data_IF_724382552052
#
_entry.id   IF_724382552052
#
_cell.length_a   1.000
_cell.length_b   1.000
_cell.length_c   1.000
_cell.angle_alpha   90.00
_cell.angle_beta   90.00
_cell.angle_gamma   90.00
#
_symmetry.space_group_name_H-M   'P 1'
#
loop_
_entity.id
_entity.type
_entity.pdbx_description
1 polymer ?
#
# COMPACT_ATOMS: atom_id res chain seq x y z
N UNK A 1 4.47 14.83 -9.76
CA UNK A 1 4.38 14.26 -8.77
C UNK A 1 2.91 14.10 -8.77
N UNK A 2 2.31 12.45 -8.88
CA UNK A 2 0.86 12.08 -9.94
C UNK A 2 0.21 11.85 -8.22
N UNK A 3 -1.02 12.77 -8.28
CA UNK A 3 -2.34 12.07 -7.07
C UNK A 3 -3.06 11.09 -8.01
N UNK A 4 -3.33 10.01 -6.45
CA UNK A 4 -4.28 9.12 -6.81
C UNK A 4 -5.32 8.86 -5.77
N UNK A 5 -6.58 8.60 -6.21
CA UNK A 5 -7.51 8.43 -5.18
C UNK A 5 -7.17 7.11 -4.22
N UNK A 6 -7.95 6.98 -3.62
CA UNK A 6 -7.41 5.37 -2.46
C UNK A 6 -7.07 4.16 -3.31
N UNK A 7 -8.18 3.44 -4.33
CA UNK A 7 -8.58 2.60 -5.10
C UNK A 7 -7.30 2.87 -5.98
N UNK A 8 -6.89 3.79 -6.92
CA UNK A 8 -5.79 4.05 -7.79
C UNK A 8 -4.39 3.86 -6.75
N UNK A 9 -3.82 3.94 -5.46
CA UNK A 9 -3.24 4.17 -5.00
C UNK A 9 -3.15 3.46 -4.36
N UNK A 10 -4.06 2.15 -3.61
CA UNK A 10 -3.89 0.83 -3.71
C UNK A 10 -3.11 -0.25 -4.52
N UNK A 11 -3.30 -0.03 -5.28
CA UNK A 11 -3.05 -0.75 -7.13
C UNK A 11 -1.86 -0.67 -7.35
N UNK A 12 -1.31 0.82 -6.83
CA UNK A 12 -0.29 1.27 -7.56
C UNK A 12 1.25 1.13 -6.46
N UNK A 13 0.84 1.23 -5.54
CA UNK A 13 2.00 1.25 -4.19
C UNK A 13 2.17 0.03 -4.22
N UNK A 14 4.14 -0.41 -4.63
CA UNK A 14 4.32 -1.21 -3.84
C UNK A 14 4.88 -1.63 -2.85
N UNK A 15 5.55 -2.67 -2.18
CA UNK A 15 6.01 -2.83 -1.00
C UNK A 15 7.40 -1.95 -0.94
N UNK A 16 7.35 -1.71 0.20
CA UNK A 16 8.50 -0.16 0.46
C UNK A 16 8.57 1.06 -0.32
N UNK A 17 7.29 0.72 -0.28
CA UNK A 17 7.20 2.42 -0.56
C UNK A 17 6.05 2.92 0.50
N UNK A 18 6.26 4.45 0.34
CA UNK A 18 5.31 5.24 1.15
C UNK A 18 4.13 5.53 0.53
N UNK A 19 3.36 6.64 0.94
CA UNK A 19 2.43 7.37 0.46
C UNK A 19 1.60 8.19 1.17
N UNK A 20 1.43 9.60 1.02
CA UNK A 20 1.04 10.68 1.79
C UNK A 20 0.04 11.03 1.29
N UNK A 21 -0.90 11.97 2.05
CA UNK A 21 -1.89 12.84 1.35
C UNK A 21 -1.14 14.40 1.24
N UNK A 22 -1.36 15.58 1.05
CA UNK A 22 -1.28 16.50 0.53
C UNK A 22 -0.58 16.72 2.05
N UNK A 23 0.16 17.95 1.61
CA UNK A 23 0.74 18.54 3.16
C UNK A 23 1.80 17.38 4.05
N UNK A 24 1.45 16.07 3.89
CA UNK A 24 2.24 14.78 4.52
C UNK A 24 1.05 14.87 6.12
N UNK A 25 0.06 14.99 5.94
CA UNK A 25 -0.95 14.63 6.92
C UNK A 25 -1.36 13.88 7.69
N UNK A 26 -1.32 12.66 6.37
CA UNK A 26 -1.25 11.48 6.96
C UNK A 26 -0.12 10.82 5.55
N UNK A 27 0.49 9.87 6.24
CA UNK A 27 1.80 8.80 5.30
C UNK A 27 0.88 6.96 6.04
N UNK A 28 1.23 6.72 5.05
CA UNK A 28 1.12 5.07 5.39
C UNK A 28 2.70 4.50 4.12
N UNK A 29 2.85 3.10 5.01
CA UNK A 29 3.74 2.47 3.98
C UNK A 29 3.19 1.27 3.66
N UNK A 30 3.37 0.84 2.63
CA UNK A 30 3.28 -0.80 2.38
C UNK A 30 4.32 -1.59 2.77
N UNK A 31 4.16 -2.77 3.40
CA UNK A 31 4.97 -3.52 4.50
C UNK A 31 4.27 -4.85 3.61
N UNK A 32 5.19 -6.32 3.84
CA UNK A 32 4.73 -7.70 3.25
C UNK A 32 3.57 -7.57 3.89
N UNK A 33 3.61 -7.46 4.67
CA UNK A 33 1.83 -8.11 5.75
C UNK A 33 0.72 -7.13 5.42
N UNK A 34 1.09 -5.70 5.09
CA UNK A 34 -0.27 -4.81 4.76
C UNK A 34 0.07 -3.22 4.52
N UNK A 35 -0.83 -2.53 5.00
CA UNK A 35 -0.36 -0.79 4.62
C UNK A 35 -0.78 -0.83 6.15
N UNK A 36 0.04 -0.08 6.77
CA UNK A 36 0.11 1.01 8.14
C UNK A 36 0.45 2.34 7.90
N UNK A 37 -0.16 2.83 9.02
CA UNK A 37 0.18 4.16 9.15
C UNK A 37 1.69 4.66 9.67
N UNK A 38 2.15 5.50 9.31
CA UNK A 38 3.29 6.23 9.67
C UNK A 38 2.74 7.54 10.22
N UNK A 39 3.70 7.42 11.80
CA UNK A 39 3.48 8.76 12.69
C UNK A 39 1.85 8.92 13.02
N UNK A 40 2.26 9.85 14.00
CA UNK A 40 0.45 10.06 14.76
C UNK A 40 0.66 9.37 15.50
N UNK A 41 -0.84 9.39 15.64
CA UNK A 41 -1.70 8.41 17.18
C UNK A 41 -1.85 6.50 16.54
N UNK A 42 -2.04 6.73 15.25
CA UNK A 42 -2.75 5.41 14.60
C UNK A 42 -0.89 5.03 14.08
N UNK A 43 0.57 5.47 14.62
CA UNK A 43 1.46 4.77 13.73
C UNK A 43 1.84 3.28 14.11
N UNK A 44 2.20 2.86 13.17
CA UNK A 44 2.46 1.02 13.07
C UNK A 44 0.90 0.19 13.45
N UNK A 45 -0.23 1.07 13.21
CA UNK A 45 -1.33 0.22 13.29
C UNK A 45 -1.65 0.17 11.88
N UNK A 46 -2.62 -1.03 11.39
CA UNK A 46 -2.79 -1.41 10.28
C UNK A 46 -4.27 -0.40 9.43
N UNK A 47 -4.23 0.17 8.50
CA UNK A 47 -4.83 1.36 8.00
C UNK A 47 -6.41 0.56 7.81
N UNK A 48 -7.39 0.67 8.13
CA UNK A 48 -8.97 0.21 8.24
C UNK A 48 -9.62 1.27 7.10
N UNK A 49 -10.10 0.64 6.21
CA UNK A 49 -10.75 1.45 5.44
C UNK A 49 -11.94 2.05 6.28
N UNK A 50 -11.77 3.14 6.28
CA UNK A 50 -12.61 4.20 6.87
C UNK A 50 -12.80 5.45 6.20
N UNK A 51 -14.25 5.74 6.17
CA UNK A 51 -14.93 6.88 5.54
C UNK A 51 -13.92 7.96 5.29
N UNK A 52 -13.08 8.90 6.19
CA UNK A 52 -11.96 9.10 5.90
C UNK A 52 -10.73 9.14 4.90
N UNK A 53 -10.64 7.80 4.69
CA UNK A 53 -9.68 7.24 3.63
C UNK A 53 -10.11 7.35 2.28
N UNK A 54 -11.17 7.14 2.05
CA UNK A 54 -12.10 7.54 0.93
C UNK A 54 -11.82 8.71 0.16
N UNK A 55 -11.96 9.66 1.25
CA UNK A 55 -12.17 11.11 0.17
C UNK A 55 -10.40 10.98 -0.07
N UNK A 56 -9.52 10.98 0.86
CA UNK A 56 -8.06 11.34 0.43
C UNK A 56 -7.37 11.05 -0.77
N UNK A 57 -6.76 11.99 -1.61
CA UNK A 57 -6.09 11.39 -2.34
C UNK A 57 -4.39 11.11 -2.04
N UNK A 58 -3.60 10.32 -2.46
CA UNK A 58 -2.50 10.04 -2.54
C UNK A 58 -1.55 10.30 -3.26
N UNK A 59 -0.08 10.70 -3.06
CA UNK A 59 1.15 10.74 -3.80
C UNK A 59 1.93 9.60 -3.45
N UNK A 60 2.64 8.79 -4.26
CA UNK A 60 3.49 6.89 -3.59
C UNK A 60 5.05 7.78 -4.25
N UNK A 61 5.96 7.53 -3.29
CA UNK A 61 7.33 7.83 -2.96
C UNK A 61 7.95 6.94 -2.54
N UNK A 62 9.56 6.91 -2.85
CA UNK A 62 10.07 5.66 -2.19
C UNK A 62 11.02 6.62 -0.85
N UNK A 63 11.56 5.64 0.28
CA UNK A 63 11.78 6.26 1.18
C UNK A 63 12.83 5.50 1.93
N UNK A 64 14.33 6.06 2.00
CA UNK A 64 15.14 5.04 2.51
C UNK A 64 14.85 4.34 3.83
N UNK A 65 13.98 5.03 5.49
CA UNK A 65 13.69 4.34 6.26
C UNK A 65 12.70 2.80 5.74
N UNK A 66 12.52 2.70 4.49
CA UNK A 66 11.90 1.37 3.68
C UNK A 66 12.51 0.23 3.04
N UNK A 67 13.40 0.67 2.94
CA UNK A 67 14.87 -0.33 2.13
C UNK A 67 14.40 -1.84 2.91
N UNK A 68 14.75 -1.80 3.94
CA UNK A 68 14.67 -3.10 4.41
C UNK A 68 13.47 -4.33 4.25
N UNK A 69 12.38 -3.72 3.36
CA UNK A 69 11.06 -4.43 2.96
C UNK A 69 11.56 -4.83 1.66
N UNK A 70 12.62 -4.33 0.85
CA UNK A 70 12.44 -4.22 -0.84
C UNK A 70 12.91 -5.74 -1.18
N UNK A 71 13.72 -6.03 -0.14
CA UNK A 71 14.06 -7.73 -0.57
C UNK A 71 13.04 -8.42 -0.28
N UNK A 72 11.68 -8.68 0.17
CA UNK A 72 10.19 -9.34 0.04
C UNK A 72 9.81 -8.96 -0.99
N UNK A 73 9.83 -7.38 -1.59
CA UNK A 73 8.47 -7.34 -2.83
C UNK A 73 8.48 -7.94 -3.50
N UNK A 74 9.52 -8.65 -4.58
CA UNK A 74 9.36 -9.53 -5.95
C UNK A 74 8.47 -10.83 -5.74
N UNK A 75 8.88 -11.66 -4.13
CA UNK A 75 8.79 -12.76 -3.75
C UNK A 75 7.31 -12.62 -3.41
N UNK A 76 6.70 -11.37 -2.47
CA UNK A 76 5.08 -11.13 -1.97
C UNK A 76 4.22 -10.69 -3.45
N UNK A 77 4.81 -9.85 -4.21
CA UNK A 77 4.03 -9.36 -4.73
C UNK A 77 3.77 -10.33 -6.19
N UNK A 78 4.97 -11.27 -6.54
CA UNK A 78 4.89 -12.00 -7.27
C UNK A 78 3.52 -13.55 -6.12
N UNK A 79 3.74 -13.66 -5.41
CA UNK A 79 2.74 -14.78 -4.54
C UNK A 79 1.36 -14.19 -4.54
N UNK A 80 1.05 -12.74 -4.31
CA UNK A 80 -0.09 -11.77 -4.55
C UNK A 80 -1.04 -12.59 -6.29
N UNK A 81 -0.28 -12.46 -6.86
CA UNK A 81 -1.01 -12.14 -8.14
C UNK A 81 -0.83 -13.90 -8.61
N UNK A 82 0.13 -14.75 -8.27
CA UNK A 82 -0.23 -16.47 -8.42
C UNK A 82 -2.19 -16.60 -7.80
N UNK A 83 -2.06 -15.72 -6.40
CA UNK A 83 -2.89 -16.37 -5.64
C UNK A 83 -4.30 -15.54 -6.30
N UNK A 84 -4.27 -14.66 -7.27
CA UNK A 84 -5.54 -14.22 -8.04
C UNK A 84 -5.94 -15.03 -9.13
N UNK A 85 -4.82 -15.38 -9.96
CA UNK A 85 -4.48 -16.15 -10.99
C UNK A 85 -5.31 -17.67 -10.55
N UNK A 86 -4.88 -18.08 -9.45
CA UNK A 86 -5.33 -19.64 -9.36
C UNK A 86 -6.62 -19.36 -8.62
N UNK A 87 -6.91 -18.39 -8.08
CA UNK A 87 -9.02 -17.65 -7.76
C UNK A 87 -9.87 -17.30 -9.08
N UNK A 88 -8.93 -17.27 -10.05
CA UNK A 88 -9.51 -16.91 -11.20
C UNK A 88 -9.68 -18.08 -12.29
N UNK A 89 -9.04 -19.07 -12.36
CA UNK A 89 -8.71 -20.35 -13.10
C UNK A 89 -10.01 -21.11 -11.90
N UNK A 90 -10.46 -21.46 -10.52
CA UNK A 90 -10.84 -22.24 -9.76
C UNK A 90 -12.59 -21.74 -10.32
N UNK A 91 -12.63 -20.44 -10.96
CA UNK A 91 -14.20 -19.94 -10.95
C UNK A 91 -14.41 -20.59 -12.12
N UNK A 92 -13.46 -21.04 -13.16
CA UNK A 92 -13.61 -21.82 -15.01
C UNK A 92 -14.24 -22.85 -14.90
N UNK A 93 -13.96 -23.63 -13.70
CA UNK A 93 -13.97 -25.22 -13.57
C UNK A 93 -15.14 -25.74 -12.78
#
# INVERSE_FOLDING_TARGET
MDWFTLGNMITRIRIGQKASTPGFSRTVIRRPDGLFWVGGIWSGHVVQLRDFVFSDIWTIYDDEETEQWLEFRNLVEQKEREMIENQFEDLRE
#
